data_IF_035055014143
#
_entry.id   IF_035055014143
#
_cell.length_a   1.000
_cell.length_b   1.000
_cell.length_c   1.000
_cell.angle_alpha   90.00
_cell.angle_beta   90.00
_cell.angle_gamma   90.00
#
_symmetry.space_group_name_H-M   'P 1'
#
loop_
_entity.id
_entity.type
_entity.pdbx_description
1 polymer ?
#
# COMPACT_ATOMS: atom_id res chain seq x y z
N UNK A 1 38.91 29.25 1.51
CA UNK A 1 38.20 28.31 0.40
C UNK A 1 37.83 27.28 1.15
N UNK A 2 37.92 26.31 1.71
CA UNK A 2 37.32 24.77 1.73
C UNK A 2 36.12 24.60 3.24
N UNK A 3 36.38 25.97 4.04
CA UNK A 3 35.51 26.31 5.22
C UNK A 3 34.08 26.78 4.57
N UNK A 4 33.74 27.93 3.48
CA UNK A 4 32.97 28.32 2.90
C UNK A 4 32.01 27.23 2.50
N UNK A 5 32.76 26.61 1.43
CA UNK A 5 31.95 25.54 0.93
C UNK A 5 30.91 24.46 0.96
N UNK A 6 32.14 24.32 2.89
CA UNK A 6 31.14 23.58 3.87
C UNK A 6 29.72 24.10 4.30
N UNK A 7 30.11 25.26 4.80
CA UNK A 7 28.54 25.99 4.99
C UNK A 7 27.75 26.21 4.36
N UNK A 8 27.90 26.58 3.12
CA UNK A 8 26.99 26.74 1.68
C UNK A 8 26.46 25.51 1.81
N UNK A 9 26.92 24.00 1.71
CA UNK A 9 26.05 22.54 1.62
C UNK A 9 25.24 22.47 2.85
N UNK A 10 25.77 23.09 4.27
CA UNK A 10 24.69 22.70 4.84
C UNK A 10 23.64 23.67 5.18
N UNK A 11 23.67 25.05 4.85
CA UNK A 11 22.62 25.43 4.68
C UNK A 11 21.45 25.08 3.16
N UNK A 12 22.20 24.17 1.99
CA UNK A 12 21.27 24.10 1.44
C UNK A 12 20.31 22.68 1.76
N UNK A 13 21.09 22.01 2.38
CA UNK A 13 20.61 20.41 3.01
C UNK A 13 19.54 20.79 4.02
N UNK A 14 19.33 21.94 4.75
CA UNK A 14 18.40 22.90 5.71
C UNK A 14 17.41 23.39 4.93
N UNK A 15 17.66 23.94 3.40
CA UNK A 15 16.10 24.20 2.72
C UNK A 15 15.53 23.50 2.38
N UNK A 16 16.37 22.00 1.83
CA UNK A 16 15.75 20.91 1.24
C UNK A 16 14.37 20.32 2.06
N UNK A 17 14.91 20.33 3.84
CA UNK A 17 13.40 19.58 4.23
C UNK A 17 12.26 20.23 4.76
N UNK A 18 12.15 21.50 4.38
CA UNK A 18 11.32 22.68 4.51
C UNK A 18 9.48 22.28 3.31
N UNK A 19 10.41 21.37 2.61
CA UNK A 19 8.99 21.72 1.66
C UNK A 19 8.22 19.82 1.79
N UNK A 20 7.93 19.22 2.86
CA UNK A 20 6.67 18.33 2.24
C UNK A 20 5.82 18.30 3.89
N UNK A 21 5.28 19.47 4.35
CA UNK A 21 3.84 19.72 5.09
C UNK A 21 3.02 20.98 3.97
N UNK A 22 2.73 20.39 2.86
CA UNK A 22 1.20 21.05 2.32
C UNK A 22 0.32 19.88 2.55
N UNK A 23 -0.82 20.47 3.28
CA UNK A 23 -1.93 20.07 3.29
C UNK A 23 -2.60 19.43 2.15
N UNK A 24 -3.15 18.05 2.40
CA UNK A 24 -3.80 17.88 0.83
C UNK A 24 -5.23 18.43 1.52
N UNK A 25 -5.30 19.86 1.24
CA UNK A 25 -6.68 20.29 1.08
C UNK A 25 -7.97 19.52 0.27
N UNK A 26 -8.43 18.48 0.18
CA UNK A 26 -9.31 17.91 -1.03
C UNK A 26 -10.41 19.07 -1.37
N UNK A 27 -9.96 19.90 -2.26
CA UNK A 27 -10.74 20.41 -2.92
C UNK A 27 -11.26 19.97 -4.45
N UNK A 28 -12.59 19.46 -3.74
CA UNK A 28 -13.14 19.37 -5.03
C UNK A 28 -14.10 20.18 -5.54
N UNK A 29 -13.70 20.21 -7.23
CA UNK A 29 -14.38 20.89 -8.01
C UNK A 29 -13.29 20.39 -9.53
N UNK A 30 -13.95 20.18 -9.75
CA UNK A 30 -13.52 19.73 -11.53
C UNK A 30 -14.72 19.07 -12.24
N UNK A 31 -15.94 20.20 -12.34
CA UNK A 31 -17.27 19.91 -13.41
C UNK A 31 -16.34 20.27 -14.62
N UNK A 32 -16.74 19.49 -15.63
CA UNK A 32 -16.86 19.79 -17.25
C UNK A 32 -17.15 18.28 -17.59
N UNK A 33 -18.57 18.09 -17.85
CA UNK A 33 -18.81 17.89 -19.53
C UNK A 33 -18.54 16.65 -20.07
N UNK A 34 -19.16 15.16 -19.54
CA UNK A 34 -19.59 13.94 -20.59
C UNK A 34 -20.95 13.66 -20.19
N UNK A 35 -21.72 13.69 -20.74
CA UNK A 35 -23.13 13.08 -20.38
C UNK A 35 -23.40 11.78 -19.91
N UNK A 36 -23.92 11.42 -18.72
CA UNK A 36 -25.15 10.43 -18.22
C UNK A 36 -24.89 10.82 -16.05
N UNK A 37 -25.86 11.15 -16.16
CA UNK A 37 -25.92 11.07 -14.07
C UNK A 37 -25.79 9.67 -14.06
N UNK A 38 -25.25 9.17 -13.32
CA UNK A 38 -24.83 8.40 -12.64
C UNK A 38 -24.82 8.99 -11.15
N UNK A 39 -25.95 9.31 -10.44
CA UNK A 39 -25.85 9.31 -8.82
C UNK A 39 -25.21 8.27 -7.94
N UNK A 40 -23.82 8.80 -7.91
CA UNK A 40 -23.05 8.57 -6.86
C UNK A 40 -23.16 9.28 -6.08
N UNK A 41 -24.46 8.97 -4.86
CA UNK A 41 -24.51 8.69 -3.34
C UNK A 41 -23.03 7.47 -3.13
N UNK A 42 -21.97 7.26 -3.17
CA UNK A 42 -21.68 6.14 -2.72
C UNK A 42 -21.13 6.81 -1.39
N UNK A 43 -22.43 6.60 -0.05
CA UNK A 43 -21.91 6.63 1.28
C UNK A 43 -20.60 5.99 1.70
N UNK A 44 -19.72 6.76 1.85
CA UNK A 44 -18.38 5.60 2.62
C UNK A 44 -18.51 4.71 3.98
N UNK A 45 -18.66 3.72 3.99
CA UNK A 45 -19.61 3.27 5.16
C UNK A 45 -18.20 3.40 6.29
N UNK A 46 -18.40 3.59 7.87
CA UNK A 46 -17.80 3.38 8.64
C UNK A 46 -16.51 2.68 8.95
N UNK A 47 -16.95 1.30 8.24
CA UNK A 47 -16.70 0.40 8.11
C UNK A 47 -15.17 0.01 7.14
N UNK A 48 -15.51 0.85 5.96
CA UNK A 48 -14.28 0.82 4.77
C UNK A 48 -13.38 1.73 5.46
N UNK A 49 -13.86 2.88 6.52
CA UNK A 49 -12.63 3.49 7.30
C UNK A 49 -12.02 3.23 7.68
N UNK A 50 -12.53 1.98 8.63
CA UNK A 50 -11.94 1.23 9.95
C UNK A 50 -10.94 0.11 8.79
N UNK A 51 -11.00 -0.48 8.05
CA UNK A 51 -10.38 -1.35 7.06
C UNK A 51 -9.07 -0.16 6.88
N UNK A 52 -9.30 0.81 6.44
CA UNK A 52 -8.39 1.19 5.66
C UNK A 52 -7.38 2.00 6.48
N UNK A 53 -8.00 2.59 8.02
CA UNK A 53 -7.33 2.41 9.05
C UNK A 53 -6.46 1.70 9.47
N UNK A 54 -6.71 0.41 9.91
CA UNK A 54 -6.51 -0.71 10.02
C UNK A 54 -4.64 -0.77 8.93
N UNK A 55 -5.23 -1.27 8.06
CA UNK A 55 -3.91 -1.21 7.27
C UNK A 55 -2.88 -0.42 7.29
N UNK A 56 -3.26 1.17 7.17
CA UNK A 56 -2.15 1.98 7.36
C UNK A 56 -1.30 1.98 9.16
N UNK A 57 -2.29 1.31 10.19
CA UNK A 57 -1.29 0.81 11.19
C UNK A 57 -0.75 0.13 11.02
N UNK A 58 -1.12 -1.16 10.15
CA UNK A 58 -0.27 -2.10 10.05
C UNK A 58 1.37 -2.05 8.83
N UNK A 59 0.86 -1.06 8.18
CA UNK A 59 2.11 -0.49 7.36
C UNK A 59 3.03 0.05 8.21
N UNK A 60 2.56 0.66 9.16
CA UNK A 60 3.62 1.65 9.57
C UNK A 60 4.23 1.14 10.53
N UNK A 61 4.05 -0.20 10.91
CA UNK A 61 5.00 -1.31 12.10
C UNK A 61 6.33 -1.12 11.31
N UNK A 62 7.11 -1.37 11.68
CA UNK A 62 8.47 -1.38 11.37
C UNK A 62 8.94 -2.39 11.06
N UNK A 63 9.27 -2.82 9.57
CA UNK A 63 10.25 -3.85 9.08
C UNK A 63 10.77 -4.63 9.88
N UNK A 64 10.77 -5.86 10.48
CA UNK A 64 11.66 -7.06 10.66
C UNK A 64 11.49 -8.07 10.11
N UNK A 65 12.99 -8.76 9.49
CA UNK A 65 12.77 -10.01 8.73
C UNK A 65 12.05 -11.38 9.55
N UNK A 66 12.40 -11.46 10.87
CA UNK A 66 11.53 -12.37 11.53
C UNK A 66 9.86 -12.17 12.54
N UNK A 67 9.88 -11.41 12.65
CA UNK A 67 8.75 -10.42 12.98
C UNK A 67 7.73 -10.14 12.44
N UNK A 68 7.71 -9.46 11.81
CA UNK A 68 6.96 -8.74 10.96
C UNK A 68 7.52 -8.06 9.40
N UNK A 69 7.36 -8.89 8.71
CA UNK A 69 8.16 -9.08 7.65
C UNK A 69 6.73 -9.04 6.84
N UNK A 70 6.90 -8.68 5.46
CA UNK A 70 5.55 -9.57 4.29
C UNK A 70 4.47 -9.84 4.81
N UNK A 71 4.73 -11.02 4.83
CA UNK A 71 4.23 -12.38 5.46
C UNK A 71 3.29 -11.78 6.60
N UNK A 72 4.09 -11.68 7.44
CA UNK A 72 3.14 -11.01 8.86
C UNK A 72 2.15 -10.07 8.90
N UNK A 73 2.41 -9.12 8.22
CA UNK A 73 1.79 -7.78 7.70
C UNK A 73 0.51 -7.92 7.05
N UNK A 74 0.69 -8.91 5.50
CA UNK A 74 -0.43 -9.46 4.83
C UNK A 74 -1.39 -9.97 5.90
N UNK A 75 -1.06 -11.58 6.84
CA UNK A 75 -1.77 -12.35 7.39
C UNK A 75 -2.88 -11.03 8.67
N UNK A 76 -1.80 -10.34 8.77
CA UNK A 76 -2.25 -9.56 9.73
C UNK A 76 -3.85 -8.36 8.84
N UNK A 77 -3.03 -8.10 7.58
CA UNK A 77 -4.13 -7.23 7.07
C UNK A 77 -5.42 -8.35 6.92
N UNK A 78 -5.40 -9.48 6.05
CA UNK A 78 -6.02 -10.70 5.71
C UNK A 78 -7.30 -10.69 7.16
N UNK A 79 -6.38 -10.82 8.07
CA UNK A 79 -7.31 -11.29 9.57
C UNK A 79 -8.34 -10.10 9.88
N UNK A 80 -8.00 -8.98 9.83
CA UNK A 80 -9.14 -7.64 9.73
C UNK A 80 -9.90 -7.21 8.64
N UNK A 81 -9.62 -8.30 7.74
CA UNK A 81 -10.76 -8.45 6.54
C UNK A 81 -11.57 -9.51 6.74
N UNK A 82 -11.16 -10.73 7.46
CA UNK A 82 -12.15 -11.76 7.88
C UNK A 82 -13.06 -11.17 9.23
N UNK A 83 -12.24 -11.00 10.03
CA UNK A 83 -12.91 -10.19 11.42
C UNK A 83 -14.23 -9.34 10.92
N UNK A 84 -14.10 -8.71 10.07
CA UNK A 84 -15.19 -7.42 8.83
C UNK A 84 -15.93 -8.01 8.37
N UNK A 85 -15.81 -9.55 8.12
CA UNK A 85 -17.22 -10.42 7.13
C UNK A 85 -16.57 -10.39 5.71
N UNK A 86 -15.59 -9.63 5.72
CA UNK A 86 -15.08 -9.95 4.38
C UNK A 86 -14.73 -11.38 3.34
N UNK A 87 -15.04 -11.54 2.13
CA UNK A 87 -14.88 -12.39 1.76
C UNK A 87 -13.93 -12.55 0.26
N UNK A 88 -13.28 -13.41 -0.34
CA UNK A 88 -12.52 -13.51 -1.25
C UNK A 88 -11.48 -12.84 -0.94
N UNK A 89 -10.72 -13.12 0.15
CA UNK A 89 -9.19 -12.47 0.35
C UNK A 89 -8.60 -13.93 -0.55
N UNK A 90 -7.39 -13.52 -0.72
CA UNK A 90 -6.13 -14.22 -0.67
C UNK A 90 -5.04 -13.49 -0.33
N UNK A 91 -4.26 -14.63 -0.04
CA UNK A 91 -2.57 -14.18 0.04
C UNK A 91 -1.84 -14.87 -1.63
N UNK A 92 -1.39 -13.85 -2.18
CA UNK A 92 -0.79 -14.26 -3.32
C UNK A 92 0.88 -13.83 -3.14
N UNK A 93 1.66 -14.70 -3.68
CA UNK A 93 2.87 -14.97 -3.85
C UNK A 93 3.56 -14.67 -4.32
N UNK A 94 4.36 -13.42 -4.82
CA UNK A 94 5.49 -12.85 -6.35
C UNK A 94 7.07 -13.18 -6.34
N UNK A 95 7.07 -14.09 -7.02
CA UNK A 95 8.70 -14.30 -6.76
C UNK A 95 9.53 -12.74 -7.37
N UNK A 96 10.22 -12.94 -7.02
CA UNK A 96 11.66 -11.94 -7.23
C UNK A 96 12.57 -12.66 -8.25
N UNK A 97 13.32 -11.86 -9.26
CA UNK A 97 13.97 -12.66 -9.98
C UNK A 97 15.71 -12.46 -9.87
N UNK A 98 16.81 -12.74 -9.46
CA UNK A 98 16.46 -14.52 -9.17
C UNK A 98 15.44 -14.66 -8.46
N UNK A 99 15.08 -15.94 -8.18
CA UNK A 99 14.30 -16.43 -7.61
C UNK A 99 14.68 -17.08 -5.74
N UNK A 100 15.85 -16.13 -5.23
CA UNK A 100 15.66 -16.36 -3.60
C UNK A 100 15.14 -15.40 -3.13
N UNK A 101 13.84 -14.45 -3.51
CA UNK A 101 12.94 -13.90 -2.89
C UNK A 101 11.43 -14.05 -3.42
N UNK A 102 10.22 -13.86 -2.06
CA UNK A 102 9.17 -14.07 -2.62
C UNK A 102 8.37 -13.33 -1.69
N UNK A 103 7.83 -12.52 -2.69
CA UNK A 103 7.12 -11.32 -1.70
C UNK A 103 5.42 -11.54 -1.88
N UNK A 104 4.93 -11.41 -0.02
CA UNK A 104 3.20 -12.12 0.15
C UNK A 104 2.88 -10.58 0.09
N UNK A 105 1.36 -10.40 -0.67
CA UNK A 105 0.34 -9.67 -0.53
C UNK A 105 -1.05 -9.88 -0.76
N UNK A 106 -1.88 -8.83 -0.12
CA UNK A 106 -3.11 -9.24 -0.13
C UNK A 106 -3.79 -8.72 -0.90
N UNK A 107 -5.01 -9.86 -1.60
CA UNK A 107 -5.35 -9.65 -3.01
C UNK A 107 -7.44 -9.77 -2.08
N UNK A 108 -8.34 -8.65 -2.23
CA UNK A 108 -9.71 -8.56 -2.19
C UNK A 108 -10.45 -8.12 -3.14
N UNK A 109 -11.46 -8.56 -3.11
CA UNK A 109 -12.23 -7.81 -4.56
C UNK A 109 -11.85 -7.45 -5.46
N UNK A 110 -10.81 -8.45 -6.27
CA UNK A 110 -9.77 -7.87 -7.33
C UNK A 110 -8.82 -6.76 -7.05
N UNK A 111 -8.22 -6.14 -5.61
CA UNK A 111 -7.43 -5.38 -5.61
C UNK A 111 -6.51 -5.84 -4.81
N UNK A 112 -5.11 -5.32 -4.63
CA UNK A 112 -4.22 -5.84 -3.89
C UNK A 112 -4.23 -4.18 -2.64
N UNK A 113 -3.52 -5.29 -1.90
CA UNK A 113 -3.02 -4.35 -0.76
C UNK A 113 -1.38 -5.12 -0.30
N UNK A 114 -0.51 -4.31 -0.22
CA UNK A 114 0.60 -4.41 0.20
C UNK A 114 1.06 -3.26 0.80
N UNK A 115 1.42 -3.18 2.20
CA UNK A 115 1.58 -2.93 3.49
C UNK A 115 3.13 -2.47 3.73
N UNK A 116 4.26 -3.11 3.00
CA UNK A 116 5.22 -2.59 2.87
C UNK A 116 6.12 -2.44 2.13
N UNK A 117 5.84 -2.10 0.81
CA UNK A 117 6.57 -0.65 -0.28
C UNK A 117 6.13 0.22 0.17
N UNK A 118 6.90 1.15 -0.23
CA UNK A 118 6.68 2.90 0.01
C UNK A 118 6.30 3.66 -0.99
N UNK A 119 5.64 4.24 -1.37
CA UNK A 119 4.24 4.64 -0.27
C UNK A 119 3.55 2.86 -0.17
N UNK A 120 2.84 2.99 1.09
CA UNK A 120 1.98 1.70 1.10
C UNK A 120 0.58 1.00 0.13
N UNK A 121 0.35 0.30 -0.55
CA UNK A 121 -0.36 0.14 -1.56
C UNK A 121 -1.79 -0.34 -0.71
N UNK A 122 -2.52 0.56 -1.16
CA UNK A 122 -4.01 0.36 -0.30
C UNK A 122 -5.14 0.28 -1.83
N UNK A 123 -5.73 -0.86 -2.11
CA UNK A 123 -6.90 -0.89 -3.48
C UNK A 123 -6.11 -0.62 -4.41
N UNK A 124 -5.15 -1.01 -4.84
CA UNK A 124 -4.67 -1.03 -6.64
C UNK A 124 -5.34 -1.87 -7.20
N UNK A 125 -5.71 -1.96 -8.48
CA UNK A 125 -5.42 -2.98 -9.71
C UNK A 125 -4.50 -4.12 -9.48
N UNK A 126 -5.21 -5.10 -9.99
CA UNK A 126 -3.69 -6.15 -9.55
C UNK A 126 -2.65 -6.12 -10.68
N UNK A 127 -2.93 -5.51 -11.67
CA UNK A 127 -2.12 -5.52 -13.25
C UNK A 127 -1.56 -3.87 -12.77
N UNK A 128 -2.27 -3.52 -12.40
CA UNK A 128 -0.95 -1.88 -12.16
C UNK A 128 -0.19 -2.19 -10.90
N UNK A 129 -0.49 -3.14 -9.99
CA UNK A 129 0.53 -3.29 -9.16
C UNK A 129 1.66 -4.10 -9.78
N UNK A 130 1.71 -5.24 -10.69
CA UNK A 130 2.59 -6.15 -11.32
C UNK A 130 3.21 -5.33 -11.68
N UNK A 131 2.28 -4.12 -12.75
CA UNK A 131 3.64 -3.33 -13.50
C UNK A 131 4.08 -2.54 -12.75
N UNK A 132 3.86 -2.01 -11.50
CA UNK A 132 4.88 -0.89 -10.50
C UNK A 132 5.82 -1.98 -10.09
N UNK A 133 5.72 -3.35 -9.87
CA UNK A 133 6.44 -3.91 -8.95
C UNK A 133 8.02 -4.35 -9.73
N UNK A 134 7.53 -4.50 -11.21
CA UNK A 134 8.63 -5.11 -12.31
C UNK A 134 9.60 -4.71 -12.28
N UNK A 135 9.96 -3.37 -11.88
CA UNK A 135 11.34 -2.25 -11.83
C UNK A 135 11.95 -2.26 -10.18
N UNK A 136 11.22 -2.94 -9.91
CA UNK A 136 12.41 -4.16 -8.62
C UNK A 136 11.93 -5.15 -8.97
N UNK A 137 12.11 -6.08 -9.74
CA UNK A 137 12.85 -7.31 -10.50
C UNK A 137 11.75 -8.47 -10.23
N UNK A 138 10.59 -8.07 -9.62
CA UNK A 138 9.43 -9.08 -9.37
C UNK A 138 8.99 -9.48 -11.10
N UNK A 139 9.01 -10.82 -10.94
CA UNK A 139 8.33 -11.29 -12.81
C UNK A 139 6.87 -11.82 -12.52
N UNK A 140 6.12 -11.61 -11.59
CA UNK A 140 4.47 -11.88 -11.43
C UNK A 140 4.19 -13.01 -10.37
N UNK A 141 2.94 -13.52 -10.81
CA UNK A 141 1.86 -14.19 -9.77
C UNK A 141 2.41 -15.47 -9.47
N UNK A 142 3.20 -16.16 -8.73
CA UNK A 142 3.39 -17.56 -8.32
C UNK A 142 2.04 -18.33 -7.88
N UNK A 143 1.38 -18.17 -6.77
CA UNK A 143 0.57 -18.63 -6.21
C UNK A 143 -0.50 -17.46 -5.33
N UNK A 144 -2.07 -17.74 -5.58
CA UNK A 144 -3.02 -17.26 -4.98
C UNK A 144 -3.88 -17.87 -4.23
N UNK A 145 -3.54 -17.68 -2.75
CA UNK A 145 -3.94 -18.98 -1.49
C UNK A 145 -5.16 -18.56 -1.14
N UNK A 146 -6.51 -19.09 -0.98
CA UNK A 146 -7.68 -18.20 -0.47
C UNK A 146 -7.31 -18.17 1.12
N UNK A 147 -7.96 -17.30 1.79
CA UNK A 147 -7.30 -16.82 2.87
C UNK A 147 -9.06 -16.83 4.00
N UNK A 148 -8.92 -17.57 4.97
CA UNK A 148 -10.43 -17.59 5.87
C UNK A 148 -9.76 -17.10 7.27
N UNK A 149 -8.77 -16.83 7.47
CA UNK A 149 -8.36 -16.78 8.69
C UNK A 149 -7.34 -17.84 9.50
N UNK A 150 -6.37 -17.28 10.36
CA UNK A 150 -5.47 -18.43 11.21
C UNK A 150 -6.04 -19.07 12.53
N UNK A 151 -6.39 -20.26 12.02
CA UNK A 151 -6.69 -21.36 12.94
C UNK A 151 -5.23 -21.06 14.45
N UNK A 152 -5.87 -20.19 15.26
CA UNK A 152 -4.86 -19.98 16.09
C UNK A 152 -4.63 -21.40 17.38
#
# INVERSE_FOLDING_TARGET
MKKAVFTLILILTIIFTINTLLSVDFSSNNSFNTSKEVKVNAQVTSEDQEINKSFHKIASLKYNVKKCNCEHKSHAFADVLVKKGAKNIYLITIEHEPREYSHIVVSWEGKVYDATITPPVYRMDEKEYLDKIRKYGFTGLRVKAPYSGNKG
#
